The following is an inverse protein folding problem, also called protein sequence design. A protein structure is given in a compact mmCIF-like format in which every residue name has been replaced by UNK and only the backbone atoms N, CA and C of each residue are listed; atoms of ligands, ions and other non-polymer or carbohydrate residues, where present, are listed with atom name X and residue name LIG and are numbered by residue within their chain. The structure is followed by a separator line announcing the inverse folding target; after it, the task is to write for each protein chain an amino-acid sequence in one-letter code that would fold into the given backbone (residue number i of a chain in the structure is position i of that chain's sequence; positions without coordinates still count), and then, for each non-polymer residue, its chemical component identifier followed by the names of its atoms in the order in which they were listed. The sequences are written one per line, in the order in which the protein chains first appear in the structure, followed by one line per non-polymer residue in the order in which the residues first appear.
data_IF_681676580054
#
_entry.id   IF_681676580054
#
_cell.length_a   1.000
_cell.length_b   1.000
_cell.length_c   1.000
_cell.angle_alpha   90.00
_cell.angle_beta   90.00
_cell.angle_gamma   90.00
#
_symmetry.space_group_name_H-M   'P 1'
#
loop_
_entity.id
_entity.type
_entity.pdbx_description
1 polymer ?
#
# COMPACT_ATOMS: atom_id res chain seq x y z
N UNK A 1 -9.85 -9.84 -36.40
CA UNK A 1 -8.22 -9.35 -36.01
C UNK A 1 -7.50 -10.82 -35.02
N UNK A 2 -6.14 -10.91 -35.35
CA UNK A 2 -5.58 -12.29 -35.01
C UNK A 2 -5.52 -12.26 -33.03
N UNK A 3 -5.58 -13.32 -32.31
CA UNK A 3 -5.22 -13.06 -30.92
C UNK A 3 -4.01 -11.89 -30.45
N UNK A 4 -2.66 -12.43 -31.41
CA UNK A 4 -1.23 -11.87 -31.45
C UNK A 4 -1.72 -10.27 -31.36
N UNK A 5 -2.69 -9.63 -32.50
CA UNK A 5 -3.18 -8.28 -32.56
C UNK A 5 -4.07 -7.81 -31.46
N UNK A 6 -5.06 -8.82 -30.76
CA UNK A 6 -5.76 -8.16 -29.50
C UNK A 6 -4.59 -8.24 -28.13
N UNK A 7 -3.96 -8.91 -28.07
CA UNK A 7 -3.10 -9.08 -26.65
C UNK A 7 -1.90 -8.19 -26.83
N UNK A 8 -1.29 -7.66 -27.90
CA UNK A 8 0.02 -7.18 -27.91
C UNK A 8 -0.08 -5.97 -27.27
N UNK A 9 -0.96 -5.00 -26.93
CA UNK A 9 -1.17 -3.67 -26.22
C UNK A 9 -1.05 -4.16 -24.67
N UNK A 10 -1.25 -5.03 -24.85
CA UNK A 10 -1.28 -5.96 -23.02
C UNK A 10 -0.17 -6.10 -22.50
N UNK A 11 0.89 -6.80 -23.67
CA UNK A 11 1.76 -7.15 -22.83
C UNK A 11 3.31 -5.91 -22.44
N UNK A 12 3.31 -4.89 -22.34
CA UNK A 12 4.15 -4.38 -21.61
C UNK A 12 3.73 -3.93 -20.27
N UNK A 13 2.22 -4.24 -19.76
CA UNK A 13 1.81 -4.22 -18.32
C UNK A 13 2.08 -5.64 -17.99
N UNK A 14 1.68 -6.54 -18.74
CA UNK A 14 1.94 -8.06 -18.15
C UNK A 14 3.25 -7.83 -17.68
N UNK A 15 4.02 -7.49 -18.47
CA UNK A 15 5.61 -7.44 -18.04
C UNK A 15 6.10 -6.60 -16.70
N UNK A 16 5.45 -5.60 -16.29
CA UNK A 16 5.13 -4.66 -15.66
C UNK A 16 4.93 -5.51 -14.37
N UNK A 17 3.79 -6.59 -14.00
CA UNK A 17 3.19 -7.05 -13.44
C UNK A 17 3.88 -8.40 -13.35
N UNK A 18 4.48 -9.21 -14.30
CA UNK A 18 5.60 -10.09 -13.76
C UNK A 18 6.65 -10.12 -13.11
N UNK A 19 7.59 -9.05 -13.35
CA UNK A 19 8.51 -8.42 -12.78
C UNK A 19 7.92 -8.09 -11.04
N UNK A 20 6.88 -7.47 -10.63
CA UNK A 20 6.67 -7.15 -9.58
C UNK A 20 6.24 -8.09 -8.78
N UNK A 21 5.37 -8.99 -9.37
CA UNK A 21 5.31 -10.37 -8.89
C UNK A 21 6.37 -11.21 -8.53
N UNK A 22 7.35 -11.68 -9.30
CA UNK A 22 7.95 -12.38 -9.42
C UNK A 22 9.53 -11.65 -8.03
N UNK A 23 9.56 -10.06 -8.53
CA UNK A 23 10.78 -9.35 -7.74
C UNK A 23 12.18 -9.79 -8.51
N UNK A 24 12.13 -9.88 -10.07
CA UNK A 24 13.07 -9.56 -10.59
C UNK A 24 12.51 -9.50 -12.10
N UNK A 25 13.43 -8.59 -13.03
CA UNK A 25 13.15 -8.48 -14.38
C UNK A 25 13.20 -10.17 -15.19
N UNK A 26 14.46 -10.81 -15.09
CA UNK A 26 15.09 -11.83 -15.33
C UNK A 26 13.57 -13.02 -15.33
N UNK A 27 13.40 -13.08 -14.35
CA UNK A 27 12.23 -13.78 -13.71
C UNK A 27 10.59 -13.35 -13.99
N UNK A 28 10.68 -12.37 -14.63
CA UNK A 28 9.54 -12.11 -14.52
C UNK A 28 9.04 -12.00 -16.59
N UNK A 29 10.32 -11.65 -16.97
CA UNK A 29 10.48 -11.64 -18.99
C UNK A 29 10.43 -13.09 -18.77
N UNK A 30 10.99 -14.14 -17.99
CA UNK A 30 10.80 -15.27 -18.55
C UNK A 30 9.28 -15.58 -18.23
N UNK A 31 8.62 -15.78 -17.43
CA UNK A 31 7.05 -15.90 -17.38
C UNK A 31 6.31 -15.61 -18.39
N UNK A 32 6.47 -14.05 -18.79
CA UNK A 32 5.76 -13.52 -20.15
C UNK A 32 6.12 -14.79 -21.56
N UNK A 33 7.01 -14.93 -21.04
CA UNK A 33 7.99 -15.53 -22.57
C UNK A 33 7.41 -17.05 -22.56
N UNK A 34 6.92 -17.83 -21.16
CA UNK A 34 6.44 -19.11 -21.22
C UNK A 34 4.68 -19.41 -21.64
N UNK A 35 4.23 -17.98 -21.21
CA UNK A 35 2.66 -17.73 -21.48
C UNK A 35 2.12 -17.62 -22.52
N UNK A 36 3.63 -16.78 -23.12
CA UNK A 36 3.18 -16.83 -25.08
C UNK A 36 3.55 -17.59 -25.61
N UNK A 37 4.71 -18.64 -25.04
CA UNK A 37 5.09 -19.82 -26.02
C UNK A 37 3.76 -20.76 -25.56
N UNK A 38 3.42 -21.32 -24.57
CA UNK A 38 2.42 -21.81 -24.65
C UNK A 38 0.70 -21.31 -25.16
N UNK A 39 0.63 -20.34 -25.45
CA UNK A 39 -0.13 -19.57 -26.10
C UNK A 39 0.10 -20.02 -27.90
N UNK A 40 1.44 -20.10 -28.28
CA UNK A 40 1.98 -20.33 -29.76
C UNK A 40 1.86 -21.58 -29.91
N UNK A 41 2.10 -22.69 -28.62
CA UNK A 41 2.11 -24.19 -29.05
C UNK A 41 0.37 -24.90 -29.11
N UNK A 42 -0.64 -24.32 -28.15
CA UNK A 42 -1.61 -24.02 -28.39
C UNK A 42 -2.94 -23.06 -27.86
N UNK A 43 -3.33 -22.63 -28.95
CA UNK A 43 -4.40 -21.11 -29.02
C UNK A 43 -5.12 -21.52 -27.95
N UNK A 44 -6.03 -22.80 -27.94
CA UNK A 44 -7.04 -23.28 -27.03
C UNK A 44 -7.02 -22.79 -25.41
N UNK A 45 -5.91 -22.80 -24.92
CA UNK A 45 -5.17 -22.41 -24.04
C UNK A 45 -5.61 -20.74 -23.44
N UNK A 46 -5.68 -20.27 -24.14
CA UNK A 46 -6.33 -18.89 -24.04
C UNK A 46 -7.80 -18.71 -23.60
N UNK A 47 -7.80 -18.55 -21.99
CA UNK A 47 -9.26 -18.55 -21.49
C UNK A 47 -10.03 -17.67 -21.66
N UNK A 48 -11.44 -18.24 -21.74
CA UNK A 48 -12.56 -17.18 -21.96
C UNK A 48 -12.57 -16.20 -20.36
N UNK A 49 -12.72 -14.90 -19.94
CA UNK A 49 -12.92 -14.00 -19.56
C UNK A 49 -13.64 -12.66 -20.37
N UNK A 50 -14.17 -12.02 -19.14
CA UNK A 50 -14.79 -10.83 -19.49
C UNK A 50 -13.89 -9.73 -20.56
N UNK A 51 -12.51 -9.53 -21.10
CA UNK A 51 -12.12 -8.97 -22.06
C UNK A 51 -10.39 -9.80 -22.60
N UNK A 52 -10.03 -9.60 -23.17
CA UNK A 52 -8.58 -9.87 -23.40
C UNK A 52 -7.48 -9.79 -22.36
N UNK A 53 -7.47 -8.45 -21.81
CA UNK A 53 -6.76 -8.30 -20.79
C UNK A 53 -6.68 -8.53 -19.60
N UNK A 54 -8.34 -9.25 -19.68
CA UNK A 54 -8.30 -10.07 -17.98
C UNK A 54 -8.21 -11.72 -18.52
N UNK A 55 -8.31 -11.99 -20.04
CA UNK A 55 -7.71 -13.72 -20.00
C UNK A 55 -6.39 -13.86 -19.71
N UNK A 56 -5.61 -12.97 -20.57
CA UNK A 56 -4.16 -13.03 -20.56
C UNK A 56 -3.64 -12.80 -19.42
N UNK A 57 -3.98 -12.07 -18.41
CA UNK A 57 -3.22 -12.20 -16.52
C UNK A 57 -4.04 -13.41 -16.25
N UNK A 58 -5.58 -14.13 -16.44
CA UNK A 58 -5.33 -15.44 -16.14
C UNK A 58 -4.50 -16.07 -16.54
N UNK A 59 -4.53 -16.74 -17.34
CA UNK A 59 -3.58 -17.53 -17.88
C UNK A 59 -1.91 -17.22 -17.73
N UNK A 60 -1.51 -16.01 -17.77
CA UNK A 60 -0.54 -16.03 -17.01
C UNK A 60 -0.65 -16.42 -15.31
N UNK A 61 -1.80 -16.43 -14.45
CA UNK A 61 -1.95 -16.69 -12.82
C UNK A 61 -1.27 -17.97 -12.51
N UNK A 62 -2.74 -18.37 -13.53
CA UNK A 62 -2.56 -19.74 -13.88
C UNK A 62 -1.58 -20.51 -13.93
N UNK A 63 -0.60 -20.57 -15.12
CA UNK A 63 1.18 -20.67 -15.37
C UNK A 63 2.04 -20.34 -13.95
N UNK A 64 1.69 -19.33 -14.00
CA UNK A 64 2.80 -18.80 -12.22
C UNK A 64 2.61 -19.42 -11.33
N UNK A 65 0.87 -20.13 -10.70
CA UNK A 65 1.22 -20.74 -9.96
C UNK A 65 1.19 -22.07 -9.89
N UNK A 66 1.47 -22.78 -10.92
CA UNK A 66 1.79 -24.40 -11.54
C UNK A 66 3.16 -24.21 -11.83
N UNK A 67 3.90 -23.54 -11.88
CA UNK A 67 5.09 -23.94 -12.12
C UNK A 67 6.50 -23.01 -10.86
N UNK A 68 7.02 -24.23 -10.41
CA UNK A 68 8.15 -23.91 -9.47
C UNK A 68 9.00 -23.21 -10.45
N UNK A 69 9.18 -22.16 -11.14
CA UNK A 69 10.48 -22.06 -12.10
C UNK A 69 11.69 -21.85 -10.65
N UNK A 70 13.12 -21.31 -10.95
CA UNK A 70 14.07 -21.92 -9.81
C UNK A 70 14.43 -20.07 -10.07
N UNK A 71 14.18 -19.17 -9.16
CA UNK A 71 14.16 -17.65 -9.87
C UNK A 71 16.19 -17.79 -9.55
N UNK A 72 16.98 -17.33 -10.18
CA UNK A 72 18.26 -16.32 -9.56
C UNK A 72 17.72 -14.89 -8.84
N UNK A 73 18.41 -14.85 -7.78
CA UNK A 73 18.69 -13.53 -7.37
C UNK A 73 18.59 -12.06 -7.62
N UNK A 74 17.38 -11.32 -7.00
CA UNK A 74 17.51 -9.76 -7.67
C UNK A 74 18.57 -8.93 -7.99
N UNK A 75 19.22 -8.69 -9.02
CA UNK A 75 20.21 -7.85 -9.69
C UNK A 75 19.82 -6.44 -9.62
N UNK A 76 18.51 -5.78 -8.92
CA UNK A 76 18.24 -4.51 -8.76
C UNK A 76 19.78 -3.56 -8.54
N UNK A 77 19.86 -2.31 -8.79
CA UNK A 77 20.81 -1.62 -8.84
C UNK A 77 20.22 -0.62 -7.62
N UNK A 78 19.05 0.14 -7.00
CA UNK A 78 18.37 1.01 -6.77
C UNK A 78 18.09 0.00 -4.85
N UNK A 79 18.47 0.28 -4.28
CA UNK A 79 18.04 0.33 -2.95
C UNK A 79 16.34 0.01 -2.25
N UNK A 80 15.84 0.89 -2.49
CA UNK A 80 14.48 0.91 -2.71
C UNK A 80 13.43 -0.46 -3.38
N UNK A 81 13.87 -0.53 -4.95
CA UNK A 81 13.83 -1.70 -5.22
C UNK A 81 13.81 -3.16 -4.86
N UNK A 82 14.95 -3.41 -3.83
CA UNK A 82 15.54 -3.94 -3.45
C UNK A 82 14.46 -4.26 -2.00
N UNK A 83 14.30 -3.48 -1.30
CA UNK A 83 13.22 -3.36 -0.48
C UNK A 83 11.73 -3.88 -0.43
N UNK A 84 11.69 -2.90 -1.73
CA UNK A 84 10.09 -3.33 -2.11
C UNK A 84 10.07 -4.60 -2.14
N UNK A 85 11.09 -5.45 -3.21
CA UNK A 85 11.11 -6.86 -3.77
C UNK A 85 11.24 -7.49 -2.47
N UNK A 86 12.08 -7.54 -1.34
CA UNK A 86 11.97 -8.06 -0.47
C UNK A 86 10.63 -8.34 0.55
N UNK A 87 9.84 -7.18 0.45
CA UNK A 87 9.23 -6.82 1.54
C UNK A 87 7.91 -7.87 0.27
N UNK A 88 7.56 -7.89 -0.73
CA UNK A 88 6.98 -8.79 -1.21
C UNK A 88 6.89 -10.21 -1.74
N UNK A 89 8.46 -10.29 -1.78
CA UNK A 89 8.82 -11.83 -1.70
C UNK A 89 8.59 -12.17 -0.52
N UNK A 90 8.37 -11.58 0.88
CA UNK A 90 7.59 -12.30 2.04
C UNK A 90 6.52 -12.70 1.97
N UNK A 91 5.46 -12.46 1.03
CA UNK A 91 4.41 -12.42 0.83
C UNK A 91 4.07 -14.02 0.15
N UNK A 92 3.05 -14.70 1.00
CA UNK A 92 2.48 -16.00 0.03
C UNK A 92 1.89 -15.53 -1.37
N UNK A 93 2.08 -16.19 -2.78
CA UNK A 93 2.13 -15.94 -4.06
C UNK A 93 0.66 -15.09 -3.91
N UNK A 94 -0.39 -16.30 -3.70
CA UNK A 94 -1.84 -15.54 -4.12
C UNK A 94 -1.87 -14.37 -3.85
N UNK A 95 -2.03 -14.23 -2.34
CA UNK A 95 -2.07 -12.86 -1.40
C UNK A 95 -1.26 -11.41 -2.55
N UNK A 96 0.14 -11.91 -2.81
CA UNK A 96 0.79 -10.89 -3.47
C UNK A 96 0.34 -10.73 -5.26
N UNK A 97 -0.11 -11.75 -5.20
CA UNK A 97 -1.38 -11.26 -6.70
C UNK A 97 -2.21 -10.75 -6.58
N UNK A 98 -3.06 -10.79 -5.80
CA UNK A 98 -4.48 -10.41 -5.55
C UNK A 98 -3.90 -8.73 -5.53
N UNK A 99 -2.86 -8.07 -4.40
CA UNK A 99 -2.26 -6.51 -3.97
C UNK A 99 -1.99 -6.14 -5.35
N UNK A 100 -1.06 -6.51 -6.08
CA UNK A 100 -0.67 -6.28 -7.22
C UNK A 100 -1.22 -6.17 -8.08
N UNK A 101 -2.43 -6.98 -8.20
CA UNK A 101 -3.27 -7.11 -9.77
C UNK A 101 -4.23 -5.43 -9.57
N UNK A 102 -4.68 -5.15 -7.87
CA UNK A 102 -5.35 -4.42 -7.85
C UNK A 102 -4.93 -2.43 -7.56
N UNK A 103 -3.32 -2.84 -6.93
CA UNK A 103 -2.74 -1.80 -6.60
C UNK A 103 -1.73 -1.05 -7.69
N UNK A 104 -1.41 -2.10 -8.52
CA UNK A 104 -0.18 -1.77 -9.64
C UNK A 104 -1.25 -1.69 -11.21
N UNK A 105 -2.03 -2.73 -11.26
CA UNK A 105 -2.57 -3.35 -12.77
C UNK A 105 -4.08 -2.41 -12.48
N UNK A 106 -4.54 -1.63 -11.44
CA UNK A 106 -6.30 -0.71 -11.42
C UNK A 106 -7.26 -2.14 -11.50
N UNK A 107 -6.92 -2.68 -11.89
CA UNK A 107 -8.34 -3.86 -11.63
C UNK A 107 -9.19 -3.76 -10.63
N UNK A 108 -10.46 -3.46 -11.07
CA UNK A 108 -11.54 -3.98 -9.86
C UNK A 108 -11.51 -4.76 -9.07
N UNK A 109 -11.62 -4.86 -7.94
CA UNK A 109 -12.02 -6.34 -7.51
C UNK A 109 -12.41 -7.83 -7.83
N UNK A 110 -13.80 -7.21 -8.62
CA UNK A 110 -14.49 -8.68 -9.25
C UNK A 110 -13.36 -9.00 -10.56
N UNK A 111 -12.59 -8.16 -11.15
CA UNK A 111 -11.58 -8.21 -12.41
C UNK A 111 -10.57 -9.03 -11.85
N UNK A 112 -9.97 -8.88 -10.49
CA UNK A 112 -8.85 -9.42 -10.05
C UNK A 112 -9.20 -10.84 -9.37
N UNK A 113 -10.46 -10.74 -8.82
CA UNK A 113 -11.12 -12.34 -8.55
C UNK A 113 -11.31 -13.62 -10.11
N UNK A 114 -11.27 -12.64 -10.95
CA UNK A 114 -11.97 -13.21 -12.31
C UNK A 114 -10.74 -13.84 -12.66
N UNK A 115 -9.64 -13.37 -12.64
CA UNK A 115 -8.10 -13.24 -13.13
C UNK A 115 -7.54 -14.82 -11.93
N UNK A 116 -7.70 -14.38 -10.91
CA UNK A 116 -7.15 -15.93 -10.30
C UNK A 116 -8.27 -16.39 -9.97
N UNK A 117 -9.12 -16.74 -10.72
CA UNK A 117 -10.11 -18.02 -10.66
C UNK A 117 -10.47 -17.70 -9.06
N UNK A 118 -10.72 -17.29 -8.52
CA UNK A 118 -11.49 -16.78 -7.03
C UNK A 118 -13.05 -16.38 -5.97
N UNK A 119 -13.97 -16.72 -6.10
CA UNK A 119 -15.01 -16.03 -5.65
C UNK A 119 -14.56 -14.80 -5.04
N UNK A 120 -15.46 -13.55 -4.88
CA UNK A 120 -15.07 -12.64 -4.17
C UNK A 120 -14.69 -12.02 -2.77
N UNK A 121 -15.41 -13.12 -2.18
CA UNK A 121 -15.49 -13.29 -0.41
C UNK A 121 -13.37 -14.04 -0.28
N UNK A 122 -12.99 -15.15 -1.17
CA UNK A 122 -12.10 -15.42 -1.45
C UNK A 122 -10.97 -14.01 -2.02
N UNK A 123 -10.97 -13.41 -2.88
CA UNK A 123 -10.28 -12.76 -3.22
C UNK A 123 -10.43 -11.64 -2.16
N UNK A 124 -11.31 -11.18 -1.49
CA UNK A 124 -11.18 -10.32 0.14
C UNK A 124 -10.10 -10.87 0.72
N UNK A 125 -10.63 -11.73 1.21
CA UNK A 125 -9.78 -12.54 2.08
C UNK A 125 -7.77 -12.29 1.37
N UNK A 126 -7.50 -12.67 0.35
CA UNK A 126 -6.26 -12.64 -0.01
C UNK A 126 -5.87 -11.32 -0.07
N UNK A 127 -6.60 -10.12 -0.15
CA UNK A 127 -6.59 -8.94 -0.08
C UNK A 127 -6.34 -8.36 1.55
N UNK A 128 -6.85 -8.78 2.53
CA UNK A 128 -6.85 -8.90 3.74
C UNK A 128 -5.38 -9.30 4.44
N UNK A 129 -4.97 -10.45 3.51
CA UNK A 129 -3.77 -11.03 4.28
C UNK A 129 -2.61 -10.48 3.50
N UNK A 130 -2.75 -9.87 2.37
CA UNK A 130 -1.36 -9.15 2.30
C UNK A 130 -1.06 -7.66 2.29
N UNK A 131 -2.34 -7.38 3.15
CA UNK A 131 -2.60 -6.07 3.78
C UNK A 131 -1.60 -6.03 5.36
N UNK A 132 -2.25 -7.11 5.74
CA UNK A 132 -1.71 -7.14 7.12
C UNK A 132 0.03 -7.94 7.32
N UNK A 133 0.37 -8.62 5.96
CA UNK A 133 1.10 -9.01 6.20
C UNK A 133 3.18 -7.87 5.66
N UNK A 134 2.59 -7.13 4.38
CA UNK A 134 3.07 -5.70 4.31
C UNK A 134 2.85 -4.78 5.69
N UNK A 135 1.93 -4.54 6.01
CA UNK A 135 1.84 -4.00 7.30
C UNK A 135 2.49 -4.17 8.44
N UNK A 136 2.94 -5.27 8.62
CA UNK A 136 3.81 -6.24 9.59
C UNK A 136 5.26 -5.93 9.21
N UNK A 137 5.52 -5.96 7.84
CA UNK A 137 6.67 -5.44 7.74
C UNK A 137 7.61 -4.04 7.71
N UNK A 138 5.99 -3.15 7.61
CA UNK A 138 6.23 -1.37 7.78
C UNK A 138 5.52 -1.50 9.20
N UNK A 139 6.41 -2.34 9.96
CA UNK A 139 5.13 -1.80 11.42
C UNK A 139 6.55 -0.48 11.65
N UNK A 140 5.86 0.37 12.39
CA UNK A 140 6.29 2.01 12.70
C UNK A 140 5.27 2.34 14.08
N UNK A 141 6.23 3.27 14.33
CA UNK A 141 6.02 3.93 15.64
C UNK A 141 5.37 5.08 15.49
N UNK A 142 3.78 4.96 16.10
CA UNK A 142 2.97 6.29 15.54
C UNK A 142 2.63 6.88 16.90
N UNK A 143 2.92 8.68 16.80
CA UNK A 143 2.38 9.24 17.61
C UNK A 143 0.79 9.54 17.60
N UNK A 144 -0.29 9.50 18.67
CA UNK A 144 -1.68 10.08 18.27
C UNK A 144 -1.41 11.28 18.99
N UNK A 145 -1.90 12.83 18.26
CA UNK A 145 -2.36 13.89 18.96
C UNK A 145 -3.96 13.79 18.96
N UNK A 146 -4.86 14.00 20.24
CA UNK A 146 -6.23 13.71 20.26
C UNK A 146 -6.42 13.91 21.56
N UNK A 147 -7.26 15.18 21.92
CA UNK A 147 -7.93 15.43 23.42
C UNK A 147 -9.19 14.52 23.47
N UNK A 148 -9.65 13.63 22.82
CA UNK A 148 -10.87 13.00 23.39
C UNK A 148 -10.38 11.45 23.49
N UNK A 149 -10.80 11.05 24.62
CA UNK A 149 -10.52 9.66 25.11
C UNK A 149 -10.63 8.61 24.19
N UNK A 150 -12.27 8.70 23.92
CA UNK A 150 -12.58 7.29 22.98
C UNK A 150 -12.48 7.79 21.78
N UNK A 151 -12.15 8.31 21.08
CA UNK A 151 -11.59 8.65 19.72
C UNK A 151 -10.06 8.43 19.17
N UNK A 152 -9.36 8.66 20.57
CA UNK A 152 -7.94 8.34 20.60
C UNK A 152 -7.62 6.16 20.93
N UNK A 153 -8.58 6.20 21.67
CA UNK A 153 -8.58 4.49 21.58
C UNK A 153 -9.32 3.68 20.46
N UNK A 154 -10.21 4.05 19.75
CA UNK A 154 -10.29 4.16 18.11
C UNK A 154 -9.25 4.12 17.61
N UNK A 155 -8.49 4.84 17.32
CA UNK A 155 -7.45 5.05 16.38
C UNK A 155 -6.49 4.41 17.09
N UNK A 156 -6.14 4.42 18.34
CA UNK A 156 -4.77 3.39 18.86
C UNK A 156 -5.65 1.90 17.92
N UNK A 157 -6.75 1.32 18.08
CA UNK A 157 -6.86 0.21 18.36
C UNK A 157 -6.74 -0.22 16.76
N UNK A 158 -7.22 0.77 15.92
CA UNK A 158 -6.77 0.44 14.62
C UNK A 158 -5.20 0.09 14.11
N UNK A 159 -4.97 1.62 14.60
CA UNK A 159 -2.92 1.56 14.38
C UNK A 159 -2.88 -0.01 14.48
N UNK A 160 -2.95 -0.58 16.27
CA UNK A 160 -1.96 -1.81 16.61
C UNK A 160 -3.08 -3.07 15.88
N UNK A 161 -4.19 -2.69 15.38
CA UNK A 161 -4.26 -3.94 14.06
C UNK A 161 -3.73 -3.91 12.32
N UNK A 162 -2.97 -2.75 12.88
CA UNK A 162 -2.12 -2.84 11.61
C UNK A 162 -0.78 -3.13 11.44
N UNK A 163 -0.71 -3.68 12.78
CA UNK A 163 0.73 -3.98 13.32
C UNK A 163 2.34 -2.85 13.35
N UNK A 164 1.31 -1.90 13.48
CA UNK A 164 1.78 -0.77 13.97
C UNK A 164 2.11 -0.68 15.51
N UNK A 165 2.90 0.43 16.35
CA UNK A 165 2.75 0.44 17.74
C UNK A 165 2.49 2.15 18.11
N UNK A 166 1.87 2.03 18.90
CA UNK A 166 1.41 3.71 19.69
C UNK A 166 2.69 3.36 20.68
N UNK A 167 3.49 4.54 20.23
CA UNK A 167 4.26 4.91 21.72
C UNK A 167 3.91 6.14 22.33
N UNK A 168 3.09 7.04 21.76
CA UNK A 168 2.93 8.31 22.69
C UNK A 168 1.18 8.74 22.38
N UNK A 169 0.16 9.19 23.04
CA UNK A 169 -1.17 9.97 23.25
C UNK A 169 -1.16 11.14 23.67
N UNK A 170 -1.16 12.46 23.01
CA UNK A 170 -0.98 13.77 22.83
C UNK A 170 -2.13 14.51 23.49
N UNK A 171 -2.91 14.93 24.34
CA UNK A 171 -3.93 15.82 24.54
C UNK A 171 -3.87 17.23 24.15
N UNK A 172 -2.96 17.66 24.25
CA UNK A 172 -2.28 19.13 23.74
C UNK A 172 -1.18 19.58 23.38
N UNK A 173 -0.61 21.02 22.89
CA UNK A 173 0.13 21.05 22.05
C UNK A 173 1.50 21.01 22.83
N UNK A 174 1.56 20.87 24.21
CA UNK A 174 2.83 21.17 24.71
C UNK A 174 2.65 19.83 25.16
N UNK A 175 1.96 18.76 25.64
CA UNK A 175 2.38 17.41 25.63
C UNK A 175 2.60 16.76 24.40
N UNK A 176 2.30 17.16 23.43
CA UNK A 176 2.62 16.31 22.33
C UNK A 176 4.30 17.09 21.85
N UNK A 177 4.72 17.79 22.01
CA UNK A 177 6.09 18.18 21.41
C UNK A 177 6.88 17.72 22.44
N UNK A 178 6.58 17.67 24.04
CA UNK A 178 7.59 17.10 24.76
C UNK A 178 7.08 15.57 24.89
N UNK A 179 5.86 15.03 24.29
CA UNK A 179 6.28 12.96 24.25
C UNK A 179 6.89 12.89 23.13
N UNK A 180 6.84 13.87 22.07
CA UNK A 180 7.08 13.72 20.43
C UNK A 180 9.19 13.80 20.58
N UNK A 181 9.46 14.57 21.93
CA UNK A 181 10.98 14.35 22.03
C UNK A 181 11.34 13.34 22.61
N UNK A 182 10.70 12.62 23.97
CA UNK A 182 10.93 11.18 24.49
C UNK A 182 10.91 10.13 23.33
N UNK A 183 9.55 10.24 22.58
CA UNK A 183 9.70 9.30 21.78
C UNK A 183 10.03 8.43 20.66
N UNK A 184 10.37 10.12 19.99
CA UNK A 184 10.97 10.00 18.96
C UNK A 184 10.10 9.29 17.52
N UNK A 185 8.83 9.54 17.64
CA UNK A 185 7.68 8.52 16.53
C UNK A 185 7.70 8.71 15.08
N UNK A 186 8.02 7.67 14.27
CA UNK A 186 8.29 7.94 12.94
C UNK A 186 6.86 8.21 11.92
N UNK A 187 5.97 8.50 13.07
CA UNK A 187 4.53 9.14 11.81
C UNK A 187 3.66 9.83 13.35
N UNK A 188 2.82 10.55 12.79
CA UNK A 188 1.78 11.52 13.97
C UNK A 188 0.73 11.17 12.88
N UNK A 189 -0.22 10.90 13.88
CA UNK A 189 -1.56 10.67 13.78
C UNK A 189 -2.46 11.99 14.60
N UNK A 190 -2.75 13.14 14.05
CA UNK A 190 -3.28 14.71 14.48
C UNK A 190 -4.65 14.89 14.42
N UNK A 191 -5.56 15.29 15.46
CA UNK A 191 -6.31 16.28 15.44
C UNK A 191 -6.00 17.99 15.42
N UNK A 192 -7.02 18.44 14.87
CA UNK A 192 -6.30 19.97 14.76
C UNK A 192 -7.10 20.66 16.41
N UNK A 193 -8.06 20.65 16.58
CA UNK A 193 -8.89 20.91 17.91
C UNK A 193 -8.19 20.16 18.74
N UNK A 194 -7.88 20.91 19.89
CA UNK A 194 -7.50 20.60 21.15
C UNK A 194 -8.41 20.72 22.21
N UNK A 195 -8.44 19.88 23.19
CA UNK A 195 -9.60 20.45 24.24
C UNK A 195 -9.08 21.50 25.43
N UNK A 196 -8.02 21.89 25.19
CA UNK A 196 -7.29 23.13 26.53
C UNK A 196 -7.62 24.23 25.55
N UNK A 197 -7.87 24.44 23.89
CA UNK A 197 -7.68 25.47 23.29
C UNK A 197 -6.64 25.51 22.77
N UNK A 198 -5.51 24.89 22.43
CA UNK A 198 -4.56 24.85 21.89
C UNK A 198 -4.79 24.32 20.63
N UNK A 199 -3.79 24.22 19.36
CA UNK A 199 -4.46 24.22 18.48
C UNK A 199 -2.68 22.48 18.05
N UNK A 200 -3.81 21.49 17.32
CA UNK A 200 -2.79 20.25 17.22
C UNK A 200 -2.29 20.51 15.40
N UNK A 201 -2.01 21.74 14.70
CA UNK A 201 -1.91 22.25 13.33
C UNK A 201 -0.67 22.96 14.38
N UNK A 202 -0.39 24.13 15.28
CA UNK A 202 0.87 24.37 15.78
C UNK A 202 1.61 23.40 16.58
N UNK A 203 1.04 22.38 17.48
CA UNK A 203 1.88 21.28 17.72
C UNK A 203 2.65 20.42 16.57
N UNK A 204 1.74 20.34 15.69
CA UNK A 204 2.29 19.27 14.38
C UNK A 204 3.92 20.50 13.78
N UNK A 205 3.48 22.06 13.25
CA UNK A 205 4.28 22.71 12.92
C UNK A 205 5.68 22.86 13.99
N UNK A 206 5.46 22.65 15.24
CA UNK A 206 6.60 23.20 16.08
C UNK A 206 7.60 21.90 15.97
N UNK A 207 7.28 20.62 15.78
CA UNK A 207 7.66 19.44 15.53
C UNK A 207 8.44 19.47 14.39
N UNK A 208 7.67 19.87 13.32
CA UNK A 208 8.27 19.98 11.96
C UNK A 208 9.15 20.64 11.92
N UNK A 209 9.22 21.67 12.26
CA UNK A 209 10.17 23.19 12.04
C UNK A 209 11.70 22.29 12.54
N UNK A 210 12.03 20.93 13.34
CA UNK A 210 13.10 20.78 13.48
C UNK A 210 13.25 19.08 13.32
N UNK A 211 12.33 18.52 12.87
CA UNK A 211 12.39 16.93 12.39
C UNK A 211 11.51 16.64 11.05
N UNK A 212 11.59 15.68 10.64
CA UNK A 212 10.72 15.26 9.62
C UNK A 212 10.07 13.87 9.75
N UNK A 213 8.39 13.71 9.80
CA UNK A 213 8.29 12.36 9.94
C UNK A 213 6.77 12.94 9.09
N UNK A 214 6.24 12.11 8.52
CA UNK A 214 4.94 12.22 8.46
C UNK A 214 4.12 12.13 8.98
N UNK A 215 2.49 13.05 8.57
CA UNK A 215 1.50 13.45 9.49
C UNK A 215 0.10 13.43 8.59
N UNK A 216 -0.33 12.60 9.58
CA UNK A 216 -1.83 12.39 8.87
C UNK A 216 -2.62 13.00 9.45
N UNK A 217 -3.75 14.57 9.44
CA UNK A 217 -4.46 15.19 9.98
C UNK A 217 -5.61 14.11 10.04
N UNK A 218 -6.26 14.04 11.35
CA UNK A 218 -7.73 13.20 11.37
C UNK A 218 -9.19 14.30 12.26
N UNK A 219 -9.56 14.60 11.26
CA UNK A 219 -10.36 16.03 11.87
C UNK A 219 -12.05 16.50 11.86
N UNK A 220 -13.10 17.11 12.46
CA UNK A 220 -14.07 17.29 11.74
C UNK A 220 -13.98 18.26 11.59
N UNK A 221 -12.92 19.26 10.97
CA UNK A 221 -12.98 20.88 10.45
C UNK A 221 -11.80 20.67 9.55
N UNK A 222 -12.04 20.01 8.31
CA UNK A 222 -11.13 20.00 7.21
C UNK A 222 -10.73 21.44 6.59
N UNK A 223 -11.91 22.18 6.71
CA UNK A 223 -11.84 23.32 5.80
C UNK A 223 -11.03 24.39 6.34
N UNK A 224 -10.57 24.07 8.07
CA UNK A 224 -9.23 24.84 8.49
C UNK A 224 -8.00 24.59 7.83
N UNK A 225 -7.91 23.68 7.56
CA UNK A 225 -6.17 23.08 6.23
C UNK A 225 -6.26 23.55 4.80
N UNK A 226 -7.85 22.99 4.13
CA UNK A 226 -8.02 23.41 3.16
C UNK A 226 -8.35 24.45 2.87
N UNK A 227 -7.36 25.63 3.06
CA UNK A 227 -7.68 27.15 2.84
C UNK A 227 -7.45 27.66 1.82
N UNK A 228 -6.59 26.97 0.63
CA UNK A 228 -6.15 27.55 -0.46
C UNK A 228 -5.26 28.27 -0.38
N UNK A 229 -4.34 27.92 0.76
CA UNK A 229 -2.93 28.59 0.73
C UNK A 229 -2.29 27.97 1.24
N UNK A 230 -0.50 27.64 0.47
CA UNK A 230 -0.16 26.43 1.08
C UNK A 230 1.33 26.70 2.49
N UNK A 231 1.21 25.72 3.13
CA UNK A 231 1.18 24.28 2.80
C UNK A 231 0.02 24.23 3.42
N UNK A 232 0.08 23.08 2.32
CA UNK A 232 -1.35 22.16 3.45
C UNK A 232 -0.86 20.97 3.30
N UNK A 233 -1.87 19.64 4.21
CA UNK A 233 -1.59 18.24 4.55
C UNK A 233 -1.83 17.78 3.47
N UNK A 234 -0.70 16.84 2.97
CA UNK A 234 -1.15 15.61 1.91
C UNK A 234 -2.04 14.72 1.86
N UNK A 235 -1.86 14.34 3.39
CA UNK A 235 -2.88 13.08 4.17
C UNK A 235 -3.88 14.34 5.04
N UNK A 236 -5.22 13.75 4.45
CA UNK A 236 -6.24 14.13 5.13
C UNK A 236 -7.38 13.14 5.51
N UNK A 237 -7.88 13.70 7.10
CA UNK A 237 -9.18 11.73 7.16
C UNK A 237 -10.11 13.09 7.74
N UNK A 238 -11.71 12.81 7.42
CA UNK A 238 -12.38 13.52 7.76
C UNK A 238 -13.27 12.81 8.79
N UNK A 239 -13.24 13.51 10.66
CA UNK A 239 -14.53 12.70 11.33
C UNK A 239 -15.67 12.78 10.89
N UNK A 240 -16.41 12.04 10.87
CA UNK A 240 -16.17 10.33 11.84
C UNK A 240 -15.32 9.73 10.18
N UNK A 241 -14.28 9.28 10.55
CA UNK A 241 -13.70 8.35 10.16
C UNK A 241 -13.98 7.16 9.53
N UNK A 242 -13.86 6.74 8.03
CA UNK A 242 -13.93 4.81 7.74
C UNK A 242 -12.20 4.61 7.64
N UNK A 243 -12.48 3.71 9.02
CA UNK A 243 -11.57 2.44 9.25
C UNK A 243 -9.93 2.31 8.27
N UNK A 244 -10.94 1.66 6.96
CA UNK A 244 -10.35 1.41 5.70
C UNK A 244 -9.50 2.64 4.99
N UNK A 245 -10.35 3.93 5.08
CA UNK A 245 -9.38 4.83 5.01
C UNK A 245 -8.20 5.63 5.65
N UNK A 246 -8.22 5.11 6.59
CA UNK A 246 -7.55 5.72 7.60
C UNK A 246 -6.39 4.64 7.47
N UNK A 247 -6.29 3.26 7.13
CA UNK A 247 -5.58 2.36 7.06
C UNK A 247 -4.67 2.62 5.61
N UNK A 248 -5.52 2.64 4.47
CA UNK A 248 -4.90 2.98 3.36
C UNK A 248 -4.36 4.15 2.90
N UNK A 249 -4.34 5.79 3.60
CA UNK A 249 -3.28 6.71 4.18
C UNK A 249 -1.95 6.53 5.23
N UNK A 250 -2.41 5.66 6.54
CA UNK A 250 -1.02 4.80 7.10
C UNK A 250 -0.37 4.77 5.85
N UNK A 251 -0.25 3.66 4.68
CA UNK A 251 -0.05 2.87 4.39
C UNK A 251 1.17 3.91 3.20
N UNK A 252 0.32 4.70 3.08
CA UNK A 252 0.56 5.69 1.70
C UNK A 252 1.46 6.39 1.92
N UNK A 253 1.73 7.23 3.44
CA UNK A 253 2.63 8.11 4.22
C UNK A 253 3.77 7.38 4.63
N UNK A 254 3.62 6.13 5.08
CA UNK A 254 4.92 5.43 5.11
C UNK A 254 5.90 4.94 3.89
N UNK A 255 4.80 4.83 2.79
CA UNK A 255 5.37 4.44 1.42
C UNK A 255 6.43 5.80 1.01
N UNK A 256 5.79 6.78 1.32
CA UNK A 256 6.38 8.24 0.35
C UNK A 256 7.71 8.46 1.42
N UNK A 257 7.37 8.43 3.20
CA UNK A 257 8.51 8.76 3.59
C UNK A 257 9.60 8.27 3.33
N UNK A 258 9.48 6.69 3.14
CA UNK A 258 10.79 5.76 2.66
C UNK A 258 11.69 5.96 1.49
N UNK A 259 10.29 6.42 0.79
CA UNK A 259 10.78 6.84 -0.60
C UNK A 259 11.51 8.18 -0.70
N UNK A 260 11.00 9.09 -0.15
CA UNK A 260 12.23 10.17 0.32
C UNK A 260 13.27 10.07 1.46
N UNK A 261 13.48 9.51 2.17
CA UNK A 261 14.93 9.05 2.67
C UNK A 261 16.09 8.20 2.41
N UNK A 262 15.24 7.81 0.75
CA UNK A 262 16.20 6.43 0.37
C UNK A 262 16.93 7.17 -1.05
N UNK A 263 16.05 8.55 -1.33
CA UNK A 263 16.68 9.62 -1.76
C UNK A 263 17.70 10.95 -1.67
N UNK A 264 17.82 11.18 -0.54
CA UNK A 264 18.85 11.78 0.51
C UNK A 264 20.35 10.69 1.08
#
# INVERSE_FOLDING_TARGET
MTLSTRIAPHLPYLRRFSRAVTGSQTSGDAYVAATLEALIADISLFPEASNDRIALYKLFSALFSSSAVKVPEPTSSFAWEKRAANNLANLAPRPRQAFLLVAVEGFTHPQAAEILSVADSEFASLLDEASVEISRQVATEIMIIEDEPLIAMDIEQLVESLGHKVVSVARTHKEAVNLFNQTHPRMILADIQLADGSSGIDAVNDILNTHSVPVIFITAFPERLLTGERPEPTFLVTKPFNPDMVKALISQALFFDEGSRAAA
#
